data_IF_203209344873
#
_entry.id   IF_203209344873
#
_cell.length_a   1.000
_cell.length_b   1.000
_cell.length_c   1.000
_cell.angle_alpha   90.00
_cell.angle_beta   90.00
_cell.angle_gamma   90.00
#
_symmetry.space_group_name_H-M   'P 1'
#
loop_
_entity.id
_entity.type
_entity.pdbx_description
1 polymer ?
#
# COMPACT_ATOMS: atom_id res chain seq x y z
N UNK A 1 39.93 69.49 -23.71
CA UNK A 1 39.70 68.58 -24.23
C UNK A 1 40.54 67.34 -23.30
N UNK A 2 40.02 66.62 -22.45
CA UNK A 2 41.25 65.11 -22.34
C UNK A 2 40.13 63.99 -22.57
N UNK A 3 41.14 62.89 -22.84
CA UNK A 3 40.93 61.54 -23.13
C UNK A 3 40.35 60.86 -22.44
N UNK A 4 39.40 60.33 -22.14
CA UNK A 4 37.88 59.46 -21.52
C UNK A 4 38.26 57.48 -21.69
N UNK A 5 39.55 56.95 -21.32
CA UNK A 5 39.97 56.03 -21.68
C UNK A 5 38.82 54.89 -20.80
N UNK A 6 38.25 54.13 -21.88
CA UNK A 6 37.49 53.21 -21.50
C UNK A 6 38.11 51.93 -20.97
N UNK A 7 37.91 51.39 -20.09
CA UNK A 7 38.39 50.13 -19.28
C UNK A 7 37.15 49.51 -19.76
N UNK A 8 37.43 48.38 -20.56
CA UNK A 8 36.69 47.01 -20.43
C UNK A 8 36.84 45.92 -19.20
N UNK A 9 36.04 46.46 -18.80
CA UNK A 9 35.64 45.34 -17.77
C UNK A 9 35.52 43.80 -18.72
N UNK A 10 36.57 43.05 -18.49
CA UNK A 10 36.71 41.13 -18.64
C UNK A 10 36.40 41.03 -17.13
N UNK A 11 35.09 40.51 -17.10
CA UNK A 11 34.31 39.55 -16.04
C UNK A 11 35.50 38.28 -16.14
N UNK A 12 35.70 37.39 -14.86
CA UNK A 12 36.62 36.39 -15.75
C UNK A 12 35.40 35.19 -15.82
N UNK A 13 36.06 34.32 -16.69
CA UNK A 13 34.96 33.24 -17.38
C UNK A 13 34.69 32.41 -16.43
N UNK A 14 33.18 32.16 -16.15
CA UNK A 14 32.46 31.16 -15.45
C UNK A 14 33.52 29.79 -15.65
N UNK A 15 33.50 29.18 -13.62
CA UNK A 15 34.19 28.27 -13.74
C UNK A 15 34.01 26.89 -14.43
N UNK A 16 34.26 26.20 -15.10
CA UNK A 16 33.83 24.96 -16.01
C UNK A 16 33.03 23.70 -14.70
N UNK A 17 31.56 23.89 -15.42
CA UNK A 17 30.56 22.39 -15.23
C UNK A 17 31.63 21.65 -14.36
N UNK A 18 31.34 21.50 -13.11
CA UNK A 18 32.05 20.01 -12.53
C UNK A 18 31.37 19.15 -13.04
N UNK A 19 32.93 17.98 -13.07
CA UNK A 19 32.79 16.65 -14.04
C UNK A 19 31.61 15.70 -13.60
N UNK A 20 30.61 15.38 -14.13
CA UNK A 20 29.39 14.63 -13.85
C UNK A 20 29.98 13.66 -12.95
N UNK A 21 29.34 13.48 -11.72
CA UNK A 21 29.39 12.55 -10.75
C UNK A 21 29.77 10.87 -11.35
N UNK A 22 30.79 10.52 -10.80
CA UNK A 22 30.94 9.00 -11.32
C UNK A 22 29.42 7.99 -11.79
N UNK A 23 29.16 7.24 -12.65
CA UNK A 23 27.91 6.57 -12.73
C UNK A 23 27.46 5.67 -11.70
N UNK A 24 28.80 4.95 -10.99
CA UNK A 24 28.50 4.21 -9.93
C UNK A 24 27.83 4.49 -8.54
N UNK A 25 27.77 6.33 -8.50
CA UNK A 25 27.39 6.78 -7.10
C UNK A 25 25.70 6.95 -7.32
N UNK A 26 25.18 6.85 -8.73
CA UNK A 26 24.13 6.87 -8.66
C UNK A 26 23.20 5.75 -8.41
N UNK A 27 22.61 6.15 -6.76
CA UNK A 27 21.74 4.91 -6.22
C UNK A 27 22.30 3.59 -6.76
N UNK A 28 22.55 2.68 -6.01
CA UNK A 28 22.68 1.25 -5.76
C UNK A 28 23.22 1.19 -4.42
N UNK A 29 21.92 0.69 -3.60
CA UNK A 29 22.03 -0.18 -2.44
C UNK A 29 23.08 0.46 -1.40
N UNK A 30 22.97 1.07 -0.41
CA UNK A 30 23.83 1.02 0.86
C UNK A 30 23.70 -0.56 1.23
N UNK A 31 24.58 -1.20 1.23
CA UNK A 31 25.55 -1.57 2.07
C UNK A 31 27.27 -1.72 2.16
N UNK A 32 27.35 -0.84 3.25
CA UNK A 32 28.62 -1.27 3.71
C UNK A 32 30.07 -0.31 2.23
N UNK A 33 29.87 0.97 2.12
CA UNK A 33 31.70 1.30 1.18
C UNK A 33 32.75 0.82 1.96
N UNK A 34 33.50 0.01 0.65
CA UNK A 34 34.36 -0.53 0.94
C UNK A 34 35.38 0.02 1.10
N UNK A 35 36.05 0.08 1.96
CA UNK A 35 37.72 0.56 2.53
C UNK A 35 38.19 1.59 1.60
N UNK A 36 38.47 0.97 -0.09
CA UNK A 36 38.95 2.02 -0.94
C UNK A 36 38.03 2.55 -1.25
N UNK A 37 36.89 2.38 -1.30
CA UNK A 37 35.75 3.58 -1.94
C UNK A 37 35.63 4.67 -1.18
N UNK A 38 35.96 4.35 0.60
CA UNK A 38 35.95 5.51 1.75
C UNK A 38 37.18 6.16 0.97
N UNK A 39 38.29 5.65 0.59
CA UNK A 39 39.38 6.76 0.66
C UNK A 39 39.35 7.11 -0.77
N UNK A 40 38.56 6.91 -1.65
CA UNK A 40 38.57 7.91 -2.92
C UNK A 40 37.47 8.73 -2.53
N UNK A 41 36.52 8.45 -1.84
CA UNK A 41 35.50 9.66 -1.28
C UNK A 41 36.34 10.82 0.00
N UNK A 42 37.08 10.40 0.80
CA UNK A 42 37.73 11.37 1.72
C UNK A 42 38.63 12.08 0.62
N UNK A 43 39.78 11.39 -0.74
CA UNK A 43 40.35 12.24 -0.95
C UNK A 43 39.67 13.03 -2.16
N UNK A 44 38.72 12.90 -2.70
CA UNK A 44 37.57 13.53 -3.49
C UNK A 44 37.06 14.86 -2.48
N UNK A 45 36.83 14.66 -1.33
CA UNK A 45 36.08 15.67 -0.31
C UNK A 45 37.40 16.48 0.46
N UNK A 46 38.58 15.86 -0.17
CA UNK A 46 39.57 16.74 0.19
C UNK A 46 39.94 17.64 -0.67
N UNK A 47 39.73 17.57 -1.81
CA UNK A 47 39.53 18.41 -3.19
C UNK A 47 38.33 19.49 -3.23
N UNK A 48 37.52 19.45 -2.70
CA UNK A 48 36.24 20.10 -2.81
C UNK A 48 36.53 21.61 -1.98
N UNK A 49 35.99 22.78 -2.37
CA UNK A 49 36.02 23.89 -1.73
C UNK A 49 35.39 24.05 -0.74
N UNK A 50 35.16 24.61 0.67
CA UNK A 50 33.99 24.63 1.55
C UNK A 50 32.44 24.88 1.02
N UNK A 51 32.36 25.54 0.26
CA UNK A 51 31.09 25.83 -0.44
C UNK A 51 30.91 24.56 -1.07
N UNK A 52 31.06 24.06 -1.81
CA UNK A 52 31.17 22.70 -2.57
C UNK A 52 30.49 21.88 -1.42
N UNK A 53 31.44 21.37 -0.64
CA UNK A 53 31.14 20.85 0.44
C UNK A 53 30.05 21.05 1.73
N UNK A 54 29.38 22.43 1.27
CA UNK A 54 27.88 22.79 2.03
C UNK A 54 26.82 22.33 1.21
N UNK A 55 26.87 22.30 -0.24
CA UNK A 55 26.02 22.60 -1.33
C UNK A 55 25.80 20.58 -0.89
N UNK A 56 26.74 19.75 -0.82
CA UNK A 56 26.95 18.31 -1.28
C UNK A 56 25.83 18.19 -0.02
N UNK A 57 26.76 18.54 1.02
CA UNK A 57 25.77 18.27 2.67
C UNK A 57 24.51 18.43 2.25
N UNK A 58 24.20 18.90 1.98
CA UNK A 58 22.60 19.87 1.57
C UNK A 58 22.19 18.88 0.75
N UNK A 59 22.53 18.64 -0.53
CA UNK A 59 22.05 17.22 -1.26
C UNK A 59 21.82 15.99 -0.79
N UNK A 60 22.65 15.41 0.34
CA UNK A 60 22.84 14.24 0.67
C UNK A 60 21.80 14.41 2.23
N UNK A 61 21.64 15.37 2.57
CA UNK A 61 20.39 15.73 3.34
C UNK A 61 18.93 15.31 2.55
N UNK A 62 19.07 16.21 1.62
CA UNK A 62 17.53 15.93 0.84
C UNK A 62 17.55 15.04 0.58
N UNK A 63 18.28 14.21 0.05
CA UNK A 63 18.21 12.65 -0.36
C UNK A 63 17.87 11.71 0.92
N UNK A 64 18.63 11.50 2.19
CA UNK A 64 17.75 10.93 2.96
C UNK A 64 16.83 11.35 3.77
N UNK A 65 16.64 12.41 3.77
CA UNK A 65 15.06 13.06 4.18
C UNK A 65 14.22 12.26 3.02
N UNK A 66 14.38 12.05 1.73
CA UNK A 66 13.68 11.87 1.04
C UNK A 66 13.36 10.59 0.92
N UNK A 67 14.51 9.99 1.15
CA UNK A 67 14.10 8.14 1.34
C UNK A 67 13.36 7.88 2.96
N UNK A 68 14.01 8.98 3.87
CA UNK A 68 12.84 8.44 5.03
C UNK A 68 11.64 8.93 4.66
N UNK A 69 11.24 9.72 4.33
CA UNK A 69 9.78 9.81 3.52
C UNK A 69 9.17 8.67 3.02
N UNK A 70 9.73 8.33 2.09
CA UNK A 70 9.09 7.24 1.33
C UNK A 70 8.79 6.09 2.07
N UNK A 71 10.15 5.88 3.21
CA UNK A 71 9.56 4.19 3.98
C UNK A 71 8.75 4.94 4.69
N UNK A 72 8.63 5.88 5.45
CA UNK A 72 7.43 6.15 6.50
C UNK A 72 6.51 5.96 5.54
N UNK A 73 6.05 6.43 4.75
CA UNK A 73 4.81 6.22 3.74
C UNK A 73 4.66 4.30 3.24
N UNK A 74 5.56 3.71 3.07
CA UNK A 74 5.34 3.09 2.40
C UNK A 74 5.12 1.52 3.55
N UNK A 75 5.31 2.39 4.92
CA UNK A 75 5.03 1.45 6.16
C UNK A 75 3.76 1.93 6.63
N UNK A 76 3.36 2.62 6.06
CA UNK A 76 2.05 3.43 6.53
C UNK A 76 0.92 3.03 5.24
N UNK A 77 1.31 2.48 4.02
CA UNK A 77 0.59 2.37 2.90
C UNK A 77 0.57 0.45 3.48
N UNK A 78 1.18 -0.16 3.43
CA UNK A 78 1.36 -1.31 4.46
C UNK A 78 0.86 -1.44 5.83
N UNK A 79 0.33 -0.68 6.90
CA UNK A 79 -0.01 -1.06 7.56
C UNK A 79 -1.44 -0.83 7.61
N UNK A 80 -2.01 -0.07 6.63
CA UNK A 80 -3.55 0.41 5.91
C UNK A 80 -4.26 -1.18 5.49
N UNK A 81 -5.31 -1.39 5.96
CA UNK A 81 -6.30 -2.42 6.01
C UNK A 81 -5.92 -2.67 4.06
N UNK A 82 -6.34 -1.51 3.00
CA UNK A 82 -6.08 -1.86 1.78
C UNK A 82 -4.96 -2.22 1.10
N UNK A 83 -3.77 -2.09 2.18
CA UNK A 83 -2.16 -1.78 1.49
C UNK A 83 -2.31 -3.69 1.99
N UNK A 84 -2.84 -4.13 3.30
CA UNK A 84 -2.37 -5.83 3.89
C UNK A 84 -3.66 -6.70 2.87
N UNK A 85 -4.30 -5.78 2.37
CA UNK A 85 -5.44 -6.89 1.78
C UNK A 85 -4.75 -6.85 0.02
N UNK A 86 -4.21 -5.69 -0.48
CA UNK A 86 -3.57 -5.92 -1.51
C UNK A 86 -2.15 -6.65 -1.21
N UNK A 87 -1.46 -6.78 -0.48
CA UNK A 87 -0.46 -7.60 -0.29
C UNK A 87 -0.57 -8.93 -0.21
N UNK A 88 -1.80 -9.25 0.49
CA UNK A 88 -2.02 -11.11 0.70
C UNK A 88 -2.51 -11.53 -0.83
N UNK A 89 -3.27 -10.34 -1.12
CA UNK A 89 -4.05 -11.08 -2.82
C UNK A 89 -3.04 -11.27 -4.22
N UNK A 90 -1.74 -10.60 -3.85
CA UNK A 90 -0.28 -10.56 -4.69
C UNK A 90 0.24 -11.67 -4.21
N UNK A 91 0.31 -11.78 -3.01
CA UNK A 91 1.26 -12.78 -2.39
C UNK A 91 0.82 -14.23 -2.12
N UNK A 92 -0.49 -14.32 -1.83
CA UNK A 92 -0.91 -15.96 -1.82
C UNK A 92 -1.91 -15.83 -2.74
N UNK A 93 -3.23 -14.75 -3.50
CA UNK A 93 -3.76 -15.03 -4.51
C UNK A 93 -4.82 -16.14 -4.29
N UNK A 94 -4.57 -17.24 -5.07
CA UNK A 94 -5.77 -18.30 -4.88
C UNK A 94 -5.70 -19.18 -3.89
N UNK A 95 -4.75 -19.44 -3.16
CA UNK A 95 -5.28 -20.00 -1.43
C UNK A 95 -6.24 -18.61 -0.51
N UNK A 96 -5.97 -17.43 -1.31
CA UNK A 96 -6.52 -16.52 -0.34
C UNK A 96 -7.86 -16.67 -0.54
N UNK A 97 -8.66 -16.59 -2.22
CA UNK A 97 -9.81 -16.52 -2.67
C UNK A 97 -10.44 -17.61 -2.14
N UNK A 98 -10.04 -19.18 -1.72
CA UNK A 98 -10.26 -20.28 -1.79
C UNK A 98 -11.42 -20.42 0.38
N UNK A 99 -9.82 -20.02 0.80
CA UNK A 99 -9.98 -19.36 2.30
C UNK A 99 -11.28 -18.53 2.54
N UNK A 100 -11.20 -17.06 1.73
CA UNK A 100 -12.33 -16.34 1.50
C UNK A 100 -13.62 -16.94 1.38
N UNK A 101 -13.88 -17.64 0.34
CA UNK A 101 -15.16 -18.14 -0.24
C UNK A 101 -15.43 -19.14 0.89
N UNK A 102 -14.37 -19.93 1.37
CA UNK A 102 -15.00 -21.03 2.01
C UNK A 102 -15.46 -20.25 3.37
N UNK A 103 -14.74 -19.28 4.33
CA UNK A 103 -15.50 -18.24 5.35
C UNK A 103 -16.67 -17.80 5.11
N UNK A 104 -17.10 -17.20 3.84
CA UNK A 104 -18.16 -16.91 3.34
C UNK A 104 -19.58 -17.40 3.44
N UNK A 105 -19.07 -18.61 2.80
CA UNK A 105 -20.04 -19.98 2.93
C UNK A 105 -20.62 -20.56 4.17
N UNK A 106 -19.32 -20.70 4.88
CA UNK A 106 -19.64 -20.86 6.67
C UNK A 106 -20.41 -20.44 7.29
N UNK A 107 -20.60 -18.94 6.89
CA UNK A 107 -21.42 -18.16 7.75
C UNK A 107 -22.54 -17.63 7.17
N UNK A 108 -22.77 -18.01 5.76
CA UNK A 108 -24.10 -17.82 5.08
C UNK A 108 -24.95 -19.13 5.41
N UNK A 109 -24.52 -20.76 5.44
CA UNK A 109 -24.94 -21.90 5.86
C UNK A 109 -25.33 -20.96 7.67
N UNK A 110 -24.62 -20.38 8.33
CA UNK A 110 -25.22 -20.04 9.81
C UNK A 110 -26.18 -19.46 10.14
N UNK A 111 -26.13 -18.16 8.98
CA UNK A 111 -27.21 -17.21 8.58
C UNK A 111 -28.36 -17.74 8.68
N UNK A 112 -28.37 -18.55 7.45
CA UNK A 112 -29.63 -19.50 6.79
C UNK A 112 -30.36 -20.50 7.95
N UNK A 113 -28.79 -21.82 8.52
CA UNK A 113 -29.93 -22.39 9.83
C UNK A 113 -30.32 -21.32 10.74
N UNK A 114 -29.96 -20.00 11.00
CA UNK A 114 -30.61 -19.49 12.20
C UNK A 114 -31.88 -19.30 11.93
N UNK A 115 -31.90 -18.17 10.88
CA UNK A 115 -33.16 -17.88 10.02
C UNK A 115 -34.45 -19.37 10.52
N UNK A 116 -34.21 -20.67 10.01
CA UNK A 116 -35.12 -21.66 10.30
C UNK A 116 -34.83 -21.71 11.92
N UNK A 117 -33.76 -22.03 12.56
CA UNK A 117 -34.08 -22.37 13.81
C UNK A 117 -34.69 -21.19 15.12
N UNK A 118 -34.32 -19.76 14.47
CA UNK A 118 -34.99 -19.00 15.12
C UNK A 118 -36.42 -18.94 14.68
N UNK A 119 -36.88 -19.45 13.68
CA UNK A 119 -38.35 -18.93 12.99
C UNK A 119 -38.77 -17.44 12.66
N UNK A 120 -37.64 -16.84 11.75
CA UNK A 120 -37.76 -15.70 11.38
C UNK A 120 -38.67 -15.62 10.41
N UNK A 121 -39.96 -14.72 10.82
CA UNK A 121 -41.13 -14.75 9.49
C UNK A 121 -40.54 -13.81 8.84
N UNK A 122 -39.98 -14.23 7.89
CA UNK A 122 -39.58 -13.59 6.76
C UNK A 122 -40.22 -12.96 5.59
N UNK A 123 -41.81 -13.53 5.43
CA UNK A 123 -42.43 -12.85 4.57
C UNK A 123 -43.23 -11.52 5.57
N UNK A 124 -43.51 -11.17 6.86
CA UNK A 124 -43.47 -10.24 7.28
C UNK A 124 -42.52 -9.36 7.83
N UNK A 125 -41.12 -9.26 7.58
CA UNK A 125 -39.89 -8.51 7.02
C UNK A 125 -40.27 -7.84 5.68
N UNK A 126 -40.52 -9.17 4.98
CA UNK A 126 -40.84 -8.34 3.70
C UNK A 126 -41.67 -7.77 3.00
N UNK A 127 -42.82 -8.04 3.71
CA UNK A 127 -44.26 -6.95 3.97
C UNK A 127 -43.03 -5.64 4.55
N UNK A 128 -42.61 -5.33 5.83
CA UNK A 128 -42.89 -3.98 6.59
C UNK A 128 -41.42 -3.55 5.03
N UNK A 129 -40.64 -3.73 4.29
CA UNK A 129 -39.75 -3.06 3.46
C UNK A 129 -40.59 -2.86 2.44
N UNK A 130 -41.31 -3.61 2.12
CA UNK A 130 -42.68 -3.17 0.97
C UNK A 130 -43.14 -2.09 0.98
N UNK A 131 -43.39 -1.92 2.87
CA UNK A 131 -43.97 -0.51 2.81
C UNK A 131 -43.54 0.73 3.12
N UNK A 132 -42.36 0.24 2.90
CA UNK A 132 -40.75 1.64 3.46
C UNK A 132 -40.74 1.55 1.78
N UNK A 133 -40.29 1.18 1.24
CA UNK A 133 -39.85 1.12 -0.25
C UNK A 133 -41.16 1.70 -1.37
N UNK A 134 -42.17 1.34 -0.76
CA UNK A 134 -43.20 1.17 -2.06
C UNK A 134 -42.89 0.12 -2.98
N UNK A 135 -42.53 -0.77 -2.86
CA UNK A 135 -42.38 -1.56 -4.10
C UNK A 135 -42.77 -2.81 -3.34
N UNK A 136 -43.78 -3.77 -4.16
CA UNK A 136 -44.12 -5.35 -3.97
C UNK A 136 -43.12 -6.14 -4.00
N UNK A 137 -42.39 -6.50 -3.34
CA UNK A 137 -41.69 -7.56 -3.41
C UNK A 137 -41.94 -8.61 -2.88
N UNK A 138 -42.72 -8.30 -1.65
CA UNK A 138 -43.32 -9.88 -0.93
C UNK A 138 -44.20 -10.30 -1.71
N UNK A 139 -45.03 -9.80 -2.34
CA UNK A 139 -46.01 -10.73 -3.51
C UNK A 139 -45.13 -11.41 -4.81
N UNK A 140 -44.04 -11.11 -5.10
CA UNK A 140 -42.97 -11.86 -6.18
C UNK A 140 -42.01 -12.81 -5.75
N UNK A 141 -41.88 -12.50 -4.78
CA UNK A 141 -40.76 -13.65 -4.57
C UNK A 141 -41.44 -14.66 -3.80
N UNK A 142 -41.08 -15.72 -3.97
CA UNK A 142 -41.08 -17.11 -3.21
C UNK A 142 -40.66 -16.97 -1.75
N UNK A 143 -41.32 -17.69 -0.65
CA UNK A 143 -41.56 -17.58 0.71
C UNK A 143 -39.48 -18.24 1.10
N UNK A 144 -39.50 -19.28 0.41
CA UNK A 144 -38.31 -20.18 0.50
C UNK A 144 -36.92 -19.37 -0.46
N UNK A 145 -37.13 -18.87 -1.33
CA UNK A 145 -36.22 -17.78 -1.84
C UNK A 145 -35.93 -16.75 -1.12
N UNK A 146 -36.81 -15.98 -0.57
CA UNK A 146 -36.95 -15.22 0.57
C UNK A 146 -35.87 -15.22 1.85
N UNK A 147 -36.05 -16.47 2.28
CA UNK A 147 -35.33 -16.75 3.38
C UNK A 147 -33.56 -16.86 2.70
N UNK A 148 -33.05 -17.26 1.88
CA UNK A 148 -32.27 -17.26 1.04
C UNK A 148 -31.80 -16.17 1.61
N UNK A 149 -32.78 -15.02 0.74
CA UNK A 149 -32.33 -13.60 0.08
C UNK A 149 -31.73 -12.46 1.29
N UNK A 150 -32.96 -13.08 2.44
CA UNK A 150 -32.34 -12.76 3.85
C UNK A 150 -31.26 -12.84 4.51
N UNK A 151 -31.49 -14.40 4.32
CA UNK A 151 -29.98 -14.94 4.68
C UNK A 151 -28.73 -14.38 4.47
N UNK A 152 -28.40 -14.24 2.73
CA UNK A 152 -27.99 -13.66 2.01
C UNK A 152 -27.23 -12.54 2.70
N UNK A 153 -28.51 -11.51 2.79
CA UNK A 153 -28.17 -9.19 3.19
C UNK A 153 -27.94 -9.73 4.44
N UNK A 154 -28.00 -10.91 5.52
CA UNK A 154 -27.40 -10.64 6.74
C UNK A 154 -26.08 -11.36 6.62
N UNK A 155 -25.50 -12.17 5.78
CA UNK A 155 -24.31 -12.75 5.81
C UNK A 155 -23.32 -11.73 5.13
N UNK A 156 -23.99 -10.62 4.00
CA UNK A 156 -23.11 -9.42 3.66
C UNK A 156 -22.74 -8.63 4.73
N UNK A 157 -24.17 -8.25 5.71
CA UNK A 157 -23.81 -7.37 6.56
C UNK A 157 -22.82 -7.67 7.76
N UNK A 158 -22.24 -9.22 7.79
CA UNK A 158 -21.29 -9.59 8.51
C UNK A 158 -19.74 -9.09 7.69
N UNK A 159 -19.89 -8.74 6.49
CA UNK A 159 -18.84 -8.39 5.62
C UNK A 159 -17.90 -7.87 6.40
N UNK A 160 -18.34 -6.17 6.78
CA UNK A 160 -17.01 -5.48 7.54
C UNK A 160 -16.49 -6.21 8.61
N UNK A 161 -16.83 -7.04 9.19
CA UNK A 161 -15.83 -7.86 10.41
C UNK A 161 -15.54 -8.97 10.17
N UNK A 162 -16.01 -9.92 8.54
CA UNK A 162 -15.32 -10.94 8.24
C UNK A 162 -14.17 -10.23 7.32
N UNK A 163 -14.20 -9.22 6.22
CA UNK A 163 -13.19 -8.95 6.12
C UNK A 163 -11.63 -8.87 6.52
N UNK A 164 -11.71 -7.97 7.92
CA UNK A 164 -10.55 -7.85 8.85
C UNK A 164 -10.31 -9.33 9.54
N UNK A 165 -10.73 -10.59 9.82
CA UNK A 165 -10.91 -11.76 10.12
C UNK A 165 -9.73 -12.39 8.74
N UNK A 166 -10.58 -12.47 8.24
CA UNK A 166 -9.31 -12.81 6.75
C UNK A 166 -8.35 -12.72 6.77
N UNK A 167 -7.90 -11.12 6.55
CA UNK A 167 -6.80 -10.74 6.15
C UNK A 167 -6.01 -10.96 7.06
N UNK A 168 -6.32 -10.86 8.47
CA UNK A 168 -5.39 -11.40 9.68
C UNK A 168 -5.07 -12.99 9.98
N UNK A 169 -6.14 -14.08 9.74
CA UNK A 169 -6.00 -15.33 9.63
C UNK A 169 -5.25 -15.66 8.22
N UNK A 170 -5.27 -15.34 7.34
CA UNK A 170 -5.24 -15.71 6.11
C UNK A 170 -3.43 -16.09 6.52
N UNK A 171 -2.54 -15.47 6.49
CA UNK A 171 -1.13 -15.43 6.62
C UNK A 171 -0.85 -16.66 7.25
N UNK A 172 -1.17 -16.86 9.00
CA UNK A 172 -1.03 -18.15 9.63
C UNK A 172 -1.88 -19.31 8.83
N UNK A 173 -2.76 -19.08 7.93
CA UNK A 173 -3.34 -20.70 7.65
C UNK A 173 -2.73 -20.75 6.36
N UNK A 174 -2.26 -19.81 5.32
CA UNK A 174 -1.49 -20.25 4.36
C UNK A 174 -0.37 -20.82 4.56
N UNK A 175 0.78 -20.17 5.37
CA UNK A 175 1.93 -20.60 5.73
C UNK A 175 2.28 -21.93 6.76
N UNK A 176 0.90 -22.53 7.43
CA UNK A 176 0.62 -23.92 7.96
C UNK A 176 0.52 -24.88 6.94
N UNK A 177 -0.64 -23.87 5.89
CA UNK A 177 -0.58 -25.29 4.84
C UNK A 177 1.13 -25.28 4.09
N UNK A 178 1.62 -24.73 4.01
CA UNK A 178 3.21 -24.95 3.17
C UNK A 178 3.06 -24.17 2.15
N UNK A 179 1.95 -23.53 1.65
CA UNK A 179 2.24 -22.37 0.77
C UNK A 179 2.78 -21.46 0.85
N UNK A 180 4.34 -21.35 0.93
CA UNK A 180 5.12 -19.82 1.06
C UNK A 180 4.35 -19.06 -0.38
N UNK A 181 4.48 -17.57 -0.12
CA UNK A 181 3.88 -16.19 -0.91
C UNK A 181 5.09 -16.56 -2.21
N UNK A 182 4.18 -16.48 -2.98
CA UNK A 182 4.84 -16.19 -4.68
C UNK A 182 5.33 -15.64 -5.13
N UNK A 183 5.84 -14.04 -4.16
CA UNK A 183 6.49 -13.05 -4.88
C UNK A 183 7.40 -12.70 -3.32
N UNK A 184 7.94 -13.73 -3.23
CA UNK A 184 9.47 -12.90 -2.14
C UNK A 184 10.46 -12.66 -3.09
#
# INVERSE_FOLDING_TARGET
MPYRSSQSSSSPPPPPPPPPLPQHLQLKTLPILSSSEKETYNLWLSSLTPSEKSTEKESIEKSLHSLQTRLSLLTLESSTFRGQLKSLTRDYGFPFLVYWWSLWGVTGIICYGSISFFSLDVPSLLKNIDTLINIDVSGRIDPDLGEVAVAVAVNELLEPVRLPFVVVTTKKLVDTLGYGPKYN
#
